data_IF_485045859927
#
_entry.id   IF_485045859927
#
_cell.length_a   1.000
_cell.length_b   1.000
_cell.length_c   1.000
_cell.angle_alpha   90.00
_cell.angle_beta   90.00
_cell.angle_gamma   90.00
#
_symmetry.space_group_name_H-M   'P 1'
#
loop_
_entity.id
_entity.type
_entity.pdbx_description
1 polymer ?
#
# COMPACT_ATOMS: atom_id res chain seq x y z
N UNK A 1 23.24 -1.47 26.21
CA UNK A 1 22.13 -1.48 25.89
C UNK A 1 22.32 -1.12 24.12
N UNK A 2 22.68 -1.79 23.39
CA UNK A 2 22.66 -1.34 21.99
C UNK A 2 21.65 -1.38 20.82
N UNK A 3 21.31 -0.18 21.06
CA UNK A 3 20.27 0.63 20.17
C UNK A 3 20.98 0.58 18.67
N UNK A 4 21.67 0.42 18.39
CA UNK A 4 22.27 0.20 16.84
C UNK A 4 22.52 -0.64 15.69
N UNK A 5 21.23 -1.52 15.60
CA UNK A 5 20.96 -2.32 14.31
C UNK A 5 19.56 -1.63 14.14
N UNK A 6 19.43 -0.32 13.75
CA UNK A 6 17.79 -0.26 13.13
C UNK A 6 18.30 -0.29 11.39
N UNK A 7 17.86 -1.29 11.15
CA UNK A 7 18.10 -1.46 9.98
C UNK A 7 17.84 -1.05 9.31
N UNK A 8 18.40 -0.38 8.25
CA UNK A 8 18.16 0.55 7.15
C UNK A 8 17.48 0.47 5.80
N UNK A 9 16.34 -0.48 6.30
CA UNK A 9 15.19 -0.93 5.45
C UNK A 9 14.93 0.24 4.22
N UNK A 10 15.06 0.36 3.14
CA UNK A 10 14.76 1.41 2.19
C UNK A 10 13.41 1.39 1.87
N UNK A 11 12.37 2.81 1.19
CA UNK A 11 11.45 2.57 0.54
C UNK A 11 11.17 1.41 -0.35
N UNK A 12 12.14 0.85 -0.97
CA UNK A 12 12.41 -0.18 -1.92
C UNK A 12 12.05 -1.48 -1.11
N UNK A 13 12.79 -1.99 -0.37
CA UNK A 13 12.85 -2.90 0.41
C UNK A 13 11.67 -3.34 0.91
N UNK A 14 11.19 -2.18 1.40
CA UNK A 14 9.57 -1.88 2.14
C UNK A 14 8.52 -2.37 0.92
N UNK A 15 8.58 -1.97 0.03
CA UNK A 15 7.75 -2.19 -1.05
C UNK A 15 7.70 -3.06 -1.41
N UNK A 16 9.02 -4.32 -2.37
CA UNK A 16 9.09 -5.29 -2.57
C UNK A 16 8.74 -6.09 -1.32
N UNK A 17 9.04 -6.24 0.21
CA UNK A 17 8.49 -7.32 1.40
C UNK A 17 7.19 -7.11 1.09
N UNK A 18 6.21 -5.73 1.06
CA UNK A 18 4.42 -5.45 1.31
C UNK A 18 4.62 -6.61 -0.37
N UNK A 19 4.82 -6.30 -1.08
CA UNK A 19 4.18 -6.99 -2.49
C UNK A 19 4.80 -8.19 -2.05
N UNK A 20 5.53 -9.34 -2.06
CA UNK A 20 5.91 -10.37 -1.49
C UNK A 20 4.73 -10.98 -0.55
N UNK A 21 4.56 -10.42 0.41
CA UNK A 21 2.95 -10.84 1.26
C UNK A 21 1.54 -10.54 0.50
N UNK A 22 1.71 -9.47 0.11
CA UNK A 22 0.36 -9.39 -1.27
C UNK A 22 0.36 -10.40 -2.45
N UNK A 23 1.30 -10.97 -2.59
CA UNK A 23 1.19 -12.34 -3.70
C UNK A 23 1.26 -13.40 -2.90
N UNK A 24 0.96 -13.73 -1.50
CA UNK A 24 0.98 -14.98 -0.74
C UNK A 24 -0.95 -14.79 -0.19
N UNK A 25 -1.80 -14.03 -0.52
CA UNK A 25 -3.14 -13.52 -0.58
C UNK A 25 -3.79 -13.37 -1.59
N UNK A 26 -3.91 -14.08 -2.22
CA UNK A 26 -4.87 -14.00 -3.62
C UNK A 26 -5.57 -13.16 -3.86
N UNK A 27 -6.68 -13.06 -3.10
CA UNK A 27 -7.26 -11.75 -2.70
C UNK A 27 -7.06 -10.39 -2.41
N UNK A 28 -6.01 -10.28 -2.07
CA UNK A 28 -5.34 -9.07 -1.19
C UNK A 28 -6.07 -9.38 0.33
N UNK A 29 -5.99 -7.68 0.97
CA UNK A 29 -6.73 -7.50 2.49
C UNK A 29 -7.57 -6.49 2.35
N UNK A 30 -8.40 -6.48 3.10
CA UNK A 30 -9.87 -5.80 3.25
C UNK A 30 -9.97 -4.92 4.52
N UNK A 31 -8.74 -4.90 5.23
CA UNK A 31 -8.18 -3.96 6.56
C UNK A 31 -7.09 -3.96 6.64
N UNK A 32 -6.72 -2.47 7.25
CA UNK A 32 -5.36 -2.02 6.96
C UNK A 32 -5.00 -2.91 8.40
N UNK A 33 -5.30 -3.22 9.31
CA UNK A 33 -5.39 -3.80 10.58
C UNK A 33 -4.89 -5.33 10.14
N UNK A 34 -5.70 -6.11 9.06
CA UNK A 34 -5.26 -7.43 9.25
C UNK A 34 -3.69 -7.56 8.06
N UNK A 35 -3.09 -6.21 7.54
CA UNK A 35 -2.18 -5.97 6.92
C UNK A 35 -0.97 -5.96 7.67
N UNK A 36 -1.21 -5.08 8.47
CA UNK A 36 -0.61 -4.90 9.57
C UNK A 36 -0.05 -5.75 10.58
N UNK A 37 -0.91 -6.87 10.86
CA UNK A 37 -0.82 -7.91 11.76
C UNK A 37 -0.17 -8.78 10.70
N UNK A 38 -0.16 -9.14 9.39
CA UNK A 38 0.17 -10.47 8.76
C UNK A 38 1.77 -9.92 8.61
N UNK A 39 1.87 -8.56 7.99
CA UNK A 39 3.39 -7.81 8.10
C UNK A 39 4.03 -8.14 9.22
N UNK A 40 3.71 -7.88 10.31
CA UNK A 40 4.49 -7.97 11.13
C UNK A 40 4.99 -9.44 11.22
N UNK A 41 4.19 -10.34 11.35
CA UNK A 41 4.24 -11.57 11.79
C UNK A 41 5.49 -11.99 10.69
N UNK A 42 5.26 -11.76 9.06
CA UNK A 42 6.29 -12.11 8.05
C UNK A 42 7.34 -11.70 8.63
N UNK A 43 7.73 -10.46 8.70
CA UNK A 43 9.17 -9.22 8.39
C UNK A 43 9.77 -8.96 9.94
N UNK A 44 8.78 -9.69 10.87
CA UNK A 44 9.50 -9.21 12.59
C UNK A 44 9.17 -7.60 12.73
N UNK A 45 8.63 -6.92 12.28
CA UNK A 45 8.29 -5.37 12.69
C UNK A 45 7.24 -4.58 12.69
N UNK A 46 6.57 -3.43 13.22
CA UNK A 46 6.02 -2.79 12.56
C UNK A 46 5.98 -1.87 11.58
N UNK A 47 5.10 -1.99 10.51
CA UNK A 47 5.23 -1.51 8.96
C UNK A 47 4.59 0.24 8.99
N UNK A 48 3.71 0.46 10.34
CA UNK A 48 3.34 1.79 10.34
C UNK A 48 4.87 2.57 11.20
N UNK A 49 5.34 2.08 12.07
CA UNK A 49 6.68 2.66 12.88
C UNK A 49 7.65 2.95 11.54
N UNK A 50 7.54 1.77 10.66
CA UNK A 50 8.40 2.07 9.59
C UNK A 50 8.28 3.38 8.49
N UNK A 51 6.78 3.11 8.10
CA UNK A 51 6.24 4.33 7.64
C UNK A 51 6.68 6.21 7.86
N UNK A 52 6.74 5.88 9.74
CA UNK A 52 7.29 7.03 9.97
C UNK A 52 9.10 7.68 9.96
N UNK A 53 9.36 6.41 9.87
CA UNK A 53 10.58 6.40 9.67
C UNK A 53 11.28 6.99 8.35
N UNK A 54 10.16 6.35 7.68
CA UNK A 54 10.48 6.49 5.51
C UNK A 54 10.03 8.18 5.51
N UNK A 55 9.52 8.93 6.36
CA UNK A 55 9.30 10.31 5.86
C UNK A 55 7.20 10.52 6.10
N UNK A 56 6.71 8.78 5.97
CA UNK A 56 5.26 9.15 5.97
C UNK A 56 4.53 9.61 7.55
N UNK A 57 2.88 10.05 7.16
CA UNK A 57 2.54 10.10 9.07
C UNK A 57 1.68 9.15 9.08
N UNK A 58 2.05 8.16 8.42
CA UNK A 58 0.98 6.59 8.71
C UNK A 58 1.57 6.00 7.21
N UNK A 59 1.04 4.12 7.35
CA UNK A 59 1.50 3.24 6.83
C UNK A 59 0.39 3.73 5.81
N UNK A 60 -0.82 3.72 6.24
CA UNK A 60 -2.13 4.50 5.53
C UNK A 60 -1.78 5.44 4.00
N UNK A 61 -0.65 6.66 4.59
CA UNK A 61 -0.43 7.62 3.56
C UNK A 61 0.99 6.89 2.91
N UNK A 62 1.71 5.68 3.28
CA UNK A 62 2.71 5.21 2.33
C UNK A 62 2.20 4.79 1.07
N UNK A 63 1.23 3.76 2.04
CA UNK A 63 0.59 2.99 0.68
C UNK A 63 0.01 3.73 -0.33
N UNK A 64 -0.83 4.78 0.02
CA UNK A 64 -1.06 5.74 -1.19
C UNK A 64 -0.48 6.74 -1.81
N UNK A 65 0.75 6.58 -1.44
CA UNK A 65 1.55 7.24 -2.38
C UNK A 65 2.19 6.75 -3.86
N UNK A 66 2.89 7.65 -4.61
CA UNK A 66 3.11 7.13 -5.62
C UNK A 66 4.49 6.33 -5.92
N UNK A 67 4.77 6.47 -5.04
CA UNK A 67 6.16 5.24 -5.00
C UNK A 67 6.08 4.12 -4.40
N UNK A 68 4.72 3.84 -3.89
CA UNK A 68 4.33 2.56 -3.35
C UNK A 68 3.31 1.53 -4.57
N UNK A 69 2.98 2.79 -5.56
CA UNK A 69 1.86 1.92 -6.61
C UNK A 69 2.38 1.21 -7.38
N UNK A 70 3.45 0.66 -7.46
CA UNK A 70 4.43 -0.35 -8.10
C UNK A 70 4.71 -1.81 -7.44
N UNK A 71 3.93 -1.23 -6.14
CA UNK A 71 3.88 -2.81 -5.05
C UNK A 71 2.91 -3.16 -4.43
N UNK A 72 1.97 -2.17 -4.51
CA UNK A 72 0.30 -1.76 -3.90
C UNK A 72 -0.52 -1.21 -4.37
N UNK A 73 -1.38 -1.74 -4.55
CA UNK A 73 -2.86 -1.38 -5.14
C UNK A 73 -3.84 -1.09 -4.04
N UNK A 74 -4.36 0.19 -4.17
CA UNK A 74 -5.14 0.61 -2.48
C UNK A 74 -6.48 1.23 -3.58
N UNK A 75 -7.80 -0.09 -3.69
CA UNK A 75 -9.22 0.76 -4.02
C UNK A 75 -9.87 0.76 -2.37
N UNK A 76 -10.95 1.25 -2.82
CA UNK A 76 -12.00 1.40 -1.78
C UNK A 76 -13.16 1.10 -2.29
N UNK A 77 -13.56 0.30 -1.57
CA UNK A 77 -14.72 -0.97 -2.53
C UNK A 77 -16.00 -0.72 -1.44
N UNK A 78 -17.38 -0.87 -1.67
CA UNK A 78 -18.23 -1.27 -0.93
C UNK A 78 -19.15 -2.42 -0.72
N UNK A 79 -19.13 -3.11 0.85
CA UNK A 79 -20.00 -4.22 0.83
C UNK A 79 -20.97 -4.37 0.72
N UNK A 80 -21.82 -5.55 1.19
CA UNK A 80 -22.97 -5.95 0.60
C UNK A 80 -23.96 -5.11 1.69
N UNK A 81 -23.33 -4.95 2.93
CA UNK A 81 -24.00 -3.75 3.77
C UNK A 81 -23.84 -1.94 3.40
N UNK A 82 -23.51 -1.98 2.42
CA UNK A 82 -23.75 -0.49 1.84
C UNK A 82 -21.84 0.41 2.59
N UNK A 83 -21.36 -0.12 3.42
CA UNK A 83 -19.85 0.03 4.16
C UNK A 83 -18.66 0.67 3.51
N UNK A 84 -18.43 1.32 3.27
CA UNK A 84 -16.98 1.62 2.56
C UNK A 84 -16.08 1.21 3.01
N UNK A 85 -15.12 0.62 2.19
CA UNK A 85 -14.24 0.07 3.32
C UNK A 85 -12.75 0.15 2.37
N UNK A 86 -10.84 -0.09 2.56
CA UNK A 86 -10.20 -0.02 1.90
C UNK A 86 -9.73 -1.02 1.21
N UNK A 87 -9.48 -1.71 0.20
CA UNK A 87 -8.88 -3.11 -0.15
C UNK A 87 -7.53 -3.17 -0.93
N UNK A 88 -6.66 -3.66 -0.09
CA UNK A 88 -4.93 -3.55 -0.47
C UNK A 88 -4.69 -5.00 -1.33
N UNK A 89 -4.01 -4.90 -2.44
CA UNK A 89 -3.79 -5.60 -3.28
C UNK A 89 -2.50 -5.60 -3.84
N UNK A 90 -1.71 -6.69 -4.79
CA UNK A 90 -0.19 -6.36 -5.14
C UNK A 90 -0.57 -5.72 -6.56
N UNK A 91 0.19 -4.94 -6.58
CA UNK A 91 0.45 -3.75 -7.92
C UNK A 91 0.78 -4.56 -8.80
N UNK A 92 -0.14 -4.97 -10.02
CA UNK A 92 0.64 -5.45 -11.33
C UNK A 92 0.70 -4.02 -12.05
N UNK A 93 1.85 -4.01 -12.14
CA UNK A 93 2.99 -2.29 -13.03
C UNK A 93 2.41 -2.51 -14.54
N UNK A 94 1.68 -3.31 -14.87
CA UNK A 94 1.78 -3.15 -16.15
C UNK A 94 -0.04 -2.36 -16.40
N UNK A 95 -0.56 -2.75 -15.48
CA UNK A 95 -2.09 -2.39 -16.01
C UNK A 95 -2.59 -1.04 -14.73
N UNK A 96 -1.82 -0.80 -13.87
CA UNK A 96 -2.48 0.39 -12.48
C UNK A 96 -1.82 1.42 -13.57
N UNK A 97 -0.60 1.72 -14.25
CA UNK A 97 -0.44 3.06 -14.99
C UNK A 97 -1.25 2.89 -16.14
N UNK A 98 -1.89 2.00 -17.04
CA UNK A 98 -2.67 2.43 -18.03
C UNK A 98 -4.24 2.71 -17.54
N UNK A 99 -4.62 2.16 -16.57
CA UNK A 99 -6.17 2.49 -16.03
C UNK A 99 -6.07 4.10 -15.28
N UNK A 100 -4.91 4.75 -14.72
CA UNK A 100 -4.61 5.48 -14.22
C UNK A 100 -4.62 6.76 -14.83
N UNK A 101 -3.96 6.51 -16.20
CA UNK A 101 -3.68 7.39 -17.21
C UNK A 101 -5.33 7.81 -17.37
N UNK A 102 -6.03 6.58 -17.74
CA UNK A 102 -7.17 6.96 -18.44
C UNK A 102 -8.11 8.16 -17.61
N UNK A 103 -7.94 7.69 -16.13
CA UNK A 103 -9.07 8.44 -14.91
C UNK A 103 -8.37 9.83 -15.02
N UNK A 104 -6.75 9.69 -15.05
CA UNK A 104 -6.70 11.55 -14.75
C UNK A 104 -6.73 12.04 -16.10
N UNK A 105 -6.79 11.18 -17.09
CA UNK A 105 -7.11 11.90 -18.26
C UNK A 105 -8.99 12.17 -18.59
N UNK A 106 -9.69 11.81 -17.93
CA UNK A 106 -11.22 11.79 -17.59
C UNK A 106 -11.36 12.95 -16.63
N UNK A 107 -10.31 13.18 -15.31
CA UNK A 107 -11.01 14.25 -14.25
C UNK A 107 -10.14 15.55 -14.38
N UNK A 108 -8.78 15.68 -15.90
CA UNK A 108 -8.66 16.73 -16.38
C UNK A 108 -9.57 17.27 -17.40
N UNK A 109 -10.56 16.80 -17.78
CA UNK A 109 -11.69 17.07 -18.74
C UNK A 109 -13.28 17.76 -18.32
N UNK A 110 -13.19 17.22 -16.99
CA UNK A 110 -14.60 17.52 -15.77
C UNK A 110 -13.81 19.03 -15.55
N UNK A 111 -12.60 19.25 -15.14
CA UNK A 111 -12.35 20.64 -14.45
C UNK A 111 -11.83 21.67 -15.28
N UNK A 112 -12.31 21.31 -16.49
CA UNK A 112 -11.81 22.39 -17.54
C UNK A 112 -13.15 22.97 -18.59
N UNK A 113 -13.87 21.97 -18.55
CA UNK A 113 -15.19 22.79 -19.46
C UNK A 113 -16.06 23.21 -18.46
#
# INVERSE_FOLDING_TARGET
>A
MELDKIEKISLKDFGQRLAALLHTKNGGYNSITELIDDFWDYNGFCPDNKAVLLGFASLQQLLKSKEMFEYVNVLTTTNEKGEVYLKYFFGNPGESWSLRKKILKIRKRIFLG
#
